data_IF_915699643158
#
_entry.id   IF_915699643158
#
_cell.length_a   1.000
_cell.length_b   1.000
_cell.length_c   1.000
_cell.angle_alpha   90.00
_cell.angle_beta   90.00
_cell.angle_gamma   90.00
#
_symmetry.space_group_name_H-M   'P 1'
#
loop_
_entity.id
_entity.type
_entity.pdbx_description
1 polymer ?
#
# COMPACT_ATOMS: atom_id res chain seq x y z
N UNK A 1 -0.30 -15.67 -55.87
CA UNK A 1 0.68 -15.98 -54.78
C UNK A 1 1.47 -15.10 -53.95
N UNK A 2 1.95 -14.44 -54.60
CA UNK A 2 3.22 -13.12 -53.94
C UNK A 2 2.45 -11.96 -53.30
N UNK A 3 0.62 -11.66 -53.86
CA UNK A 3 -0.20 -11.08 -53.28
C UNK A 3 -0.99 -11.28 -52.26
N UNK A 4 -1.48 -12.85 -51.58
CA UNK A 4 -1.24 -13.18 -50.71
C UNK A 4 -0.60 -13.21 -49.58
N UNK A 5 0.67 -13.41 -49.78
CA UNK A 5 1.88 -13.28 -48.96
C UNK A 5 2.27 -12.09 -48.11
N UNK A 6 2.05 -10.99 -49.02
CA UNK A 6 2.26 -9.97 -48.70
C UNK A 6 1.25 -9.27 -47.51
N UNK A 7 -0.28 -10.11 -47.66
CA UNK A 7 -1.21 -9.34 -46.71
C UNK A 7 -1.18 -10.29 -45.09
N UNK A 8 -0.46 -11.00 -45.15
CA UNK A 8 0.05 -12.03 -43.97
C UNK A 8 1.19 -11.17 -43.42
N UNK A 9 1.52 -11.15 -44.16
CA UNK A 9 3.39 -10.26 -43.95
C UNK A 9 2.69 -9.23 -43.05
N UNK A 10 1.99 -7.89 -43.61
CA UNK A 10 0.96 -7.00 -42.72
C UNK A 10 0.46 -7.48 -41.62
N UNK A 11 -0.57 -8.77 -41.86
CA UNK A 11 -1.16 -8.78 -40.43
C UNK A 11 -0.42 -9.21 -39.28
N UNK A 12 0.57 -10.05 -39.94
CA UNK A 12 1.91 -10.48 -39.03
C UNK A 12 3.00 -9.17 -38.18
N UNK A 13 2.83 -8.01 -38.80
CA UNK A 13 3.34 -6.93 -38.61
C UNK A 13 2.27 -5.99 -37.35
N UNK A 14 0.86 -6.27 -37.67
CA UNK A 14 0.08 -5.24 -37.69
C UNK A 14 -0.05 -6.37 -35.40
N UNK A 15 -0.07 -7.77 -35.85
CA UNK A 15 0.13 -8.46 -34.89
C UNK A 15 1.29 -8.24 -34.06
N UNK A 16 2.32 -7.74 -34.10
CA UNK A 16 3.82 -7.48 -33.23
C UNK A 16 3.58 -6.41 -33.10
N UNK A 17 3.15 -5.26 -33.61
CA UNK A 17 2.69 -3.70 -33.26
C UNK A 17 1.57 -4.01 -32.22
N UNK A 18 0.48 -4.32 -32.56
CA UNK A 18 -0.44 -4.59 -31.37
C UNK A 18 -0.16 -5.47 -30.15
N UNK A 19 0.93 -6.11 -30.23
CA UNK A 19 1.35 -6.90 -29.09
C UNK A 19 1.85 -5.92 -28.37
N UNK A 20 1.62 -5.04 -27.80
CA UNK A 20 2.25 -4.15 -26.52
C UNK A 20 2.67 -4.78 -25.68
N UNK A 21 3.87 -5.13 -25.62
CA UNK A 21 4.34 -6.10 -24.17
C UNK A 21 4.83 -4.74 -23.39
N UNK A 22 3.55 -3.79 -23.15
CA UNK A 22 3.54 -3.00 -21.87
C UNK A 22 3.12 -4.18 -20.91
N UNK A 23 4.04 -4.46 -19.47
CA UNK A 23 3.83 -5.02 -18.38
C UNK A 23 2.24 -4.07 -17.98
N UNK A 24 1.17 -4.78 -18.14
CA UNK A 24 0.26 -4.21 -17.67
C UNK A 24 0.40 -3.84 -15.99
N UNK A 25 0.51 -2.89 -15.55
CA UNK A 25 0.78 -2.32 -14.35
C UNK A 25 -0.57 -2.89 -13.33
N UNK A 26 -1.69 -2.38 -13.68
CA UNK A 26 -3.17 -2.71 -13.67
C UNK A 26 -3.20 -4.05 -13.95
N UNK A 27 -2.82 -4.99 -14.75
CA UNK A 27 -3.09 -6.37 -14.52
C UNK A 27 -2.27 -6.98 -13.24
N UNK A 28 -1.04 -6.36 -13.12
CA UNK A 28 0.28 -6.90 -12.21
C UNK A 28 -0.64 -6.94 -10.87
N UNK A 29 -0.87 -5.41 -10.40
CA UNK A 29 -1.92 -4.85 -9.10
C UNK A 29 -2.67 -5.69 -8.92
N UNK A 30 -3.71 -5.83 -9.79
CA UNK A 30 -4.83 -6.73 -9.72
C UNK A 30 -4.61 -7.96 -9.43
N UNK A 31 -3.07 -8.26 -10.01
CA UNK A 31 -2.80 -10.15 -9.39
C UNK A 31 -2.60 -10.28 -8.25
N UNK A 32 -2.24 -8.48 -7.43
CA UNK A 32 -1.42 -9.07 -6.18
C UNK A 32 -3.07 -8.63 -5.41
N UNK A 33 -3.88 -7.73 -5.91
CA UNK A 33 -4.88 -7.20 -4.80
C UNK A 33 -5.79 -8.41 -5.08
N UNK A 34 -6.03 -9.19 -5.94
CA UNK A 34 -6.85 -10.66 -5.71
C UNK A 34 -5.89 -11.74 -5.00
N UNK A 35 -4.80 -11.52 -4.54
CA UNK A 35 -4.49 -12.55 -3.81
C UNK A 35 -5.40 -12.62 -2.33
N UNK A 36 -6.07 -13.54 -1.87
CA UNK A 36 -6.46 -13.60 -0.64
C UNK A 36 -6.04 -13.57 0.26
N UNK A 37 -4.99 -13.53 0.52
CA UNK A 37 -3.60 -13.40 1.49
C UNK A 37 -3.52 -11.70 2.03
N UNK A 38 -3.56 -10.89 0.83
CA UNK A 38 -3.49 -9.45 1.06
C UNK A 38 -3.94 -8.59 2.22
N UNK A 39 -5.21 -8.83 2.22
CA UNK A 39 -6.28 -8.45 2.78
C UNK A 39 -6.19 -8.62 4.56
N UNK A 40 -5.57 -10.26 4.81
CA UNK A 40 -5.77 -10.57 6.13
C UNK A 40 -4.38 -10.04 6.61
N UNK A 41 -2.92 -9.73 6.04
CA UNK A 41 -1.89 -9.37 6.31
C UNK A 41 -1.75 -8.28 6.49
N UNK A 42 -2.86 -6.91 6.23
CA UNK A 42 -2.73 -5.83 6.76
C UNK A 42 -3.51 -5.60 8.12
N UNK A 43 -4.68 -6.52 8.49
CA UNK A 43 -5.03 -7.09 9.81
C UNK A 43 -4.08 -7.32 10.27
N UNK A 44 -3.43 -8.04 10.50
CA UNK A 44 -2.18 -8.63 11.25
C UNK A 44 -1.16 -7.75 11.59
N UNK A 45 -0.71 -6.52 10.96
CA UNK A 45 0.37 -5.57 10.80
C UNK A 45 -0.49 -4.32 12.17
N UNK A 46 -2.24 -4.26 11.54
CA UNK A 46 -2.69 -3.68 12.67
C UNK A 46 -2.52 -3.88 13.71
N UNK A 47 -3.17 -5.08 14.33
CA UNK A 47 -2.75 -5.49 15.60
C UNK A 47 -0.92 -5.74 15.75
N UNK A 48 -0.33 -6.06 15.12
CA UNK A 48 0.95 -5.73 15.30
C UNK A 48 1.49 -4.82 16.40
N UNK A 49 0.94 -3.49 15.33
CA UNK A 49 1.24 -1.33 15.61
C UNK A 49 0.43 -2.02 17.22
N UNK A 50 -0.62 -2.12 16.81
CA UNK A 50 -1.52 -1.98 18.18
C UNK A 50 -0.78 -2.48 19.61
N UNK A 51 -0.33 -3.71 19.25
CA UNK A 51 0.53 -4.57 20.48
C UNK A 51 1.78 -3.68 20.64
N UNK A 52 2.53 -3.19 19.90
CA UNK A 52 3.68 -2.15 19.91
C UNK A 52 3.31 -0.59 20.84
N UNK A 53 2.41 -0.17 20.40
CA UNK A 53 1.44 0.61 21.12
C UNK A 53 1.39 0.00 22.77
N UNK A 54 0.62 -0.91 22.62
CA UNK A 54 0.20 -1.14 24.14
C UNK A 54 1.64 -1.92 25.40
N UNK A 55 2.60 -2.28 24.52
CA UNK A 55 3.54 -2.13 25.23
C UNK A 55 4.62 -1.28 25.61
N UNK A 56 4.23 -0.06 25.65
CA UNK A 56 4.64 1.04 26.24
C UNK A 56 4.22 1.25 27.84
N UNK A 57 4.99 1.23 28.45
CA UNK A 57 5.15 1.30 29.85
C UNK A 57 5.47 2.95 30.62
N UNK A 58 5.15 3.23 31.95
CA UNK A 58 6.36 4.90 32.01
C UNK A 58 7.42 3.81 32.97
N UNK A 59 8.53 4.60 32.67
CA UNK A 59 10.21 4.34 33.17
C UNK A 59 10.48 3.20 32.34
N UNK A 60 10.20 3.08 31.00
CA UNK A 60 11.11 2.16 30.14
C UNK A 60 12.52 3.02 29.74
N UNK A 61 13.37 2.01 29.88
CA UNK A 61 14.75 2.24 29.38
C UNK A 61 14.81 3.53 28.22
N UNK A 62 15.71 4.32 27.43
CA UNK A 62 15.89 5.30 26.56
C UNK A 62 15.78 3.83 25.28
N UNK A 63 16.78 2.78 25.65
CA UNK A 63 16.56 1.68 24.37
C UNK A 63 15.95 1.37 24.01
N UNK A 64 14.86 0.99 24.50
CA UNK A 64 13.57 0.66 24.61
C UNK A 64 12.59 1.29 23.91
N UNK A 65 12.54 2.37 24.20
CA UNK A 65 11.62 3.67 23.97
C UNK A 65 11.93 3.96 22.47
N UNK A 66 13.09 3.73 22.05
CA UNK A 66 13.71 4.11 20.87
C UNK A 66 13.43 3.21 19.85
N UNK A 67 13.38 1.80 20.17
CA UNK A 67 13.01 0.69 19.76
C UNK A 67 11.65 0.47 19.40
N UNK A 68 10.81 0.68 20.32
CA UNK A 68 9.17 1.18 20.14
C UNK A 68 8.78 2.10 19.14
N UNK A 69 9.38 3.26 19.18
CA UNK A 69 9.27 4.19 18.05
C UNK A 69 9.55 3.81 16.79
N UNK A 70 11.24 3.16 16.80
CA UNK A 70 11.28 2.54 15.34
C UNK A 70 10.07 1.75 14.82
N UNK A 71 9.92 0.83 15.54
CA UNK A 71 8.78 -0.09 15.09
C UNK A 71 7.54 0.59 14.71
N UNK A 72 7.23 0.88 15.76
CA UNK A 72 5.96 2.05 14.90
C UNK A 72 6.09 3.09 13.62
N UNK A 73 7.21 3.11 13.21
CA UNK A 73 7.89 4.34 12.29
C UNK A 73 7.99 3.24 11.16
N UNK A 74 8.31 2.31 11.40
CA UNK A 74 8.77 0.92 9.97
C UNK A 74 6.98 0.60 9.98
N UNK A 75 5.65 0.21 10.55
CA UNK A 75 4.82 0.14 10.56
C UNK A 75 3.92 0.75 10.00
N UNK A 76 3.88 2.44 10.31
CA UNK A 76 3.36 3.52 9.87
C UNK A 76 3.62 3.50 7.94
N UNK A 77 4.95 3.23 7.50
CA UNK A 77 5.46 3.31 6.46
C UNK A 77 5.13 2.17 5.44
N UNK A 78 4.69 0.83 6.18
CA UNK A 78 4.31 -0.24 5.49
C UNK A 78 3.21 -0.17 5.16
N UNK A 79 2.32 0.69 5.91
CA UNK A 79 0.67 1.01 5.92
C UNK A 79 0.66 2.55 4.68
N UNK A 80 1.48 3.03 4.59
CA UNK A 80 1.38 4.33 3.19
C UNK A 80 1.25 3.72 1.95
N UNK A 81 2.54 2.32 2.22
CA UNK A 81 3.18 1.37 0.79
C UNK A 81 1.75 0.99 0.55
N UNK A 82 1.12 0.15 1.75
CA UNK A 82 -0.13 -0.34 1.34
C UNK A 82 -1.53 0.15 0.73
N UNK A 83 -1.67 1.43 0.95
CA UNK A 83 -2.77 2.29 0.39
C UNK A 83 -2.26 3.12 -0.92
N UNK A 84 -0.83 2.96 -0.98
CA UNK A 84 -0.36 3.65 -2.57
C UNK A 84 -1.07 2.49 -3.17
N UNK A 85 -0.40 1.33 -3.07
CA UNK A 85 -0.71 -0.18 -3.94
C UNK A 85 -1.95 0.10 -4.11
N UNK A 86 -2.99 -0.01 -3.32
CA UNK A 86 -4.17 -0.05 -3.12
C UNK A 86 -4.95 0.91 -4.01
N UNK A 87 -4.23 1.93 -3.62
CA UNK A 87 -5.09 3.32 -4.76
C UNK A 87 -4.58 2.96 -6.18
N UNK A 88 -3.22 2.63 -6.61
CA UNK A 88 -2.83 2.08 -7.57
C UNK A 88 -3.32 0.84 -8.47
N UNK A 89 -3.69 0.30 -7.62
CA UNK A 89 -4.20 -1.24 -8.34
C UNK A 89 -5.68 -0.93 -8.27
N UNK A 90 -6.72 -0.48 -7.41
CA UNK A 90 -7.71 -0.35 -7.87
C UNK A 90 -8.61 1.37 -8.26
N UNK A 91 -7.67 2.07 -8.75
CA UNK A 91 -7.93 3.54 -8.51
C UNK A 91 -8.71 4.36 -7.90
N UNK A 92 -8.31 5.65 -7.54
CA UNK A 92 -9.35 6.48 -6.63
C UNK A 92 -10.70 6.46 -6.56
N UNK A 93 -11.65 5.74 -7.45
CA UNK A 93 -13.12 5.97 -7.52
C UNK A 93 -13.68 4.29 -7.21
N UNK A 94 -12.90 3.43 -7.03
CA UNK A 94 -13.33 2.00 -6.90
C UNK A 94 -12.76 2.07 -5.02
N UNK A 95 -11.55 2.31 -5.09
CA UNK A 95 -11.07 2.49 -3.52
C UNK A 95 -12.28 3.13 -2.69
N UNK A 96 -12.39 4.65 -3.22
CA UNK A 96 -13.22 5.12 -2.48
C UNK A 96 -14.73 4.92 -2.51
N UNK A 97 -15.23 3.44 -2.72
CA UNK A 97 -16.48 3.34 -3.07
C UNK A 97 -16.40 1.92 -1.79
N UNK A 98 -15.44 1.52 -1.16
CA UNK A 98 -15.13 0.10 0.38
C UNK A 98 -15.12 1.38 0.90
N UNK A 99 -15.90 1.30 2.02
CA UNK A 99 -15.45 1.73 3.52
C UNK A 99 -14.44 1.27 4.31
N UNK A 100 -14.31 0.20 3.99
CA UNK A 100 -13.53 -0.83 5.16
C UNK A 100 -11.74 0.34 4.75
N UNK A 101 -11.79 -0.19 3.05
CA UNK A 101 -10.64 1.14 2.26
C UNK A 101 -10.68 2.57 2.85
N UNK A 102 -11.73 3.26 3.04
CA UNK A 102 -11.72 4.29 3.70
C UNK A 102 -11.06 4.13 4.84
N UNK A 103 -11.47 3.44 5.85
CA UNK A 103 -11.02 3.48 7.66
C UNK A 103 -9.73 2.89 7.44
N UNK A 104 -8.97 2.46 6.48
CA UNK A 104 -7.91 2.11 6.72
C UNK A 104 -6.65 3.16 6.12
N UNK A 105 -7.37 3.93 4.83
CA UNK A 105 -6.92 5.34 5.01
C UNK A 105 -6.88 6.54 5.66
N UNK A 106 -8.26 6.30 7.01
CA UNK A 106 -8.18 7.44 7.94
C UNK A 106 -7.11 6.51 8.85
N UNK A 107 -7.07 5.17 9.45
CA UNK A 107 -5.87 5.17 10.37
C UNK A 107 -4.79 5.50 9.91
N UNK A 108 -3.93 5.63 8.45
CA UNK A 108 -2.92 6.10 7.62
C UNK A 108 -2.69 7.78 8.18
N UNK A 109 -3.74 8.56 7.82
CA UNK A 109 -3.67 9.35 7.93
C UNK A 109 -3.67 10.03 9.37
N UNK A 110 -4.32 9.15 10.36
CA UNK A 110 -4.10 9.48 11.83
C UNK A 110 -2.67 9.37 12.19
N UNK A 111 -1.79 8.24 11.72
CA UNK A 111 -0.42 7.70 11.89
C UNK A 111 0.50 9.11 11.76
N UNK A 112 -0.13 9.46 10.18
CA UNK A 112 0.75 10.34 9.19
C UNK A 112 0.72 12.11 10.44
N UNK A 113 -0.18 12.07 11.16
CA UNK A 113 -0.09 13.04 11.76
C UNK A 113 0.12 13.03 12.78
N UNK A 114 0.08 12.19 13.51
CA UNK A 114 0.75 11.96 14.56
C UNK A 114 2.35 11.72 14.96
N UNK A 115 2.96 11.25 13.70
CA UNK A 115 4.53 11.65 13.52
C UNK A 115 4.65 12.58 13.17
N UNK A 116 4.03 13.86 12.46
CA UNK A 116 4.32 15.05 11.86
C UNK A 116 4.06 16.14 13.01
N UNK A 117 3.11 15.82 13.69
CA UNK A 117 2.50 16.64 15.27
C UNK A 117 4.03 15.87 16.10
N UNK A 118 4.53 14.86 16.37
CA UNK A 118 5.66 14.51 17.25
C UNK A 118 6.57 15.22 17.30
N UNK A 119 6.99 15.94 16.11
CA UNK A 119 7.96 16.81 15.85
C UNK A 119 7.82 18.21 16.13
N UNK A 120 6.29 18.34 16.18
CA UNK A 120 6.27 19.39 17.11
C UNK A 120 6.10 20.47 18.01
N UNK A 121 6.05 19.24 19.37
CA UNK A 121 6.32 19.25 20.79
C UNK A 121 4.70 19.54 21.46
N UNK A 122 3.59 19.41 20.60
CA UNK A 122 2.26 19.88 20.85
C UNK A 122 1.13 19.21 21.58
N UNK A 123 1.54 17.61 21.03
CA UNK A 123 0.91 16.12 21.46
C UNK A 123 1.15 14.92 22.73
N UNK A 124 1.99 15.66 23.27
CA UNK A 124 2.32 14.97 24.42
C UNK A 124 1.03 14.72 25.19
N UNK A 125 -0.13 14.78 24.75
CA UNK A 125 -1.45 14.94 26.03
C UNK A 125 -2.15 13.62 25.27
N UNK A 126 -1.45 12.92 23.98
CA UNK A 126 -2.80 12.11 23.89
C UNK A 126 -1.64 10.80 23.59
N UNK A 127 -0.54 10.94 24.80
CA UNK A 127 0.56 9.37 24.91
C UNK A 127 -0.68 9.14 25.95
#
# INVERSE_FOLDING_TARGET
EEDSDDENLRRLQESIIGGGGGVNVRAFCKAIINASWFGPLFVVLIIANTIVLAMAYDGMSDSYEKGLDTANLVFTIMFILELVLKVVGMGVEEYGKDPFNKFDAAIVLMSIIELAFSSGGGLTALR
#
